data_IF_546085129616
#
_entry.id   IF_546085129616
#
_cell.length_a   1.000
_cell.length_b   1.000
_cell.length_c   1.000
_cell.angle_alpha   90.00
_cell.angle_beta   90.00
_cell.angle_gamma   90.00
#
_symmetry.space_group_name_H-M   'P 1'
#
loop_
_entity.id
_entity.type
_entity.pdbx_description
1 polymer ?
#
# COMPACT_ATOMS: atom_id res chain seq x y z
N UNK A 1 -7.97 -20.31 -29.12
CA UNK A 1 -6.79 -20.92 -29.11
C UNK A 1 -5.33 -20.08 -28.39
N UNK A 2 -5.54 -18.90 -28.58
CA UNK A 2 -4.54 -17.79 -27.83
C UNK A 2 -4.69 -18.02 -26.35
N UNK A 3 -5.77 -18.10 -25.70
CA UNK A 3 -5.96 -18.18 -24.00
C UNK A 3 -5.01 -19.42 -23.90
N UNK A 4 -5.53 -20.56 -24.15
CA UNK A 4 -5.13 -21.69 -23.52
C UNK A 4 -3.54 -21.43 -23.67
N UNK A 5 -2.74 -20.53 -24.01
CA UNK A 5 -1.47 -20.11 -24.16
C UNK A 5 -0.68 -19.49 -22.62
N UNK A 6 -1.78 -18.76 -22.16
CA UNK A 6 -1.53 -18.26 -20.68
C UNK A 6 -0.87 -18.76 -19.93
N UNK A 7 0.36 -18.33 -19.38
CA UNK A 7 0.45 -19.63 -18.25
C UNK A 7 0.34 -18.83 -16.72
N UNK A 8 0.08 -17.54 -17.30
CA UNK A 8 0.35 -16.92 -15.96
C UNK A 8 -0.64 -15.64 -15.92
N UNK A 9 -1.90 -15.08 -14.30
CA UNK A 9 -2.44 -14.24 -14.98
C UNK A 9 -2.30 -13.33 -13.89
N UNK A 10 -1.72 -12.21 -13.56
CA UNK A 10 -1.50 -11.40 -12.05
C UNK A 10 -2.67 -10.44 -11.94
N UNK A 11 -3.64 -10.43 -11.10
CA UNK A 11 -5.19 -9.96 -10.99
C UNK A 11 -4.90 -9.13 -9.48
N UNK A 12 -5.28 -8.19 -9.24
CA UNK A 12 -5.80 -7.78 -7.93
C UNK A 12 -6.23 -8.62 -6.98
N UNK A 13 -6.57 -8.29 -6.03
CA UNK A 13 -7.37 -9.34 -4.74
C UNK A 13 -8.76 -8.87 -4.80
N UNK A 14 -8.87 -8.21 -6.00
CA UNK A 14 -10.50 -8.14 -6.02
C UNK A 14 -11.13 -9.45 -6.53
N UNK A 15 -12.29 -9.96 -5.96
CA UNK A 15 -12.40 -11.32 -5.75
C UNK A 15 -13.43 -12.03 -7.62
N UNK A 16 -14.36 -10.73 -7.82
CA UNK A 16 -14.64 -10.94 -9.13
C UNK A 16 -13.47 -11.35 -10.55
N UNK A 17 -12.37 -10.63 -10.06
CA UNK A 17 -11.44 -10.91 -10.97
C UNK A 17 -10.74 -12.43 -10.85
N UNK A 18 -10.49 -12.66 -9.93
CA UNK A 18 -10.05 -14.36 -9.60
C UNK A 18 -11.07 -15.56 -10.48
N UNK A 19 -12.89 -15.08 -9.82
CA UNK A 19 -13.65 -16.22 -10.29
C UNK A 19 -13.74 -16.00 -12.66
N UNK A 20 -13.24 -14.72 -12.80
CA UNK A 20 -13.30 -14.54 -13.93
C UNK A 20 -11.54 -15.67 -14.59
N UNK A 21 -10.39 -15.69 -13.94
CA UNK A 21 -9.52 -16.04 -14.32
C UNK A 21 -10.24 -17.89 -14.34
N UNK A 22 -10.46 -18.34 -14.07
CA UNK A 22 -10.95 -19.83 -14.10
C UNK A 22 -11.48 -20.04 -15.08
N UNK A 23 -12.93 -19.28 -15.15
CA UNK A 23 -14.00 -19.71 -16.61
C UNK A 23 -12.72 -19.23 -17.96
N UNK A 24 -12.24 -18.38 -17.95
CA UNK A 24 -11.58 -17.78 -19.25
C UNK A 24 -10.14 -18.02 -19.45
N UNK A 25 -9.60 -18.64 -18.58
CA UNK A 25 -7.96 -18.97 -18.53
C UNK A 25 -7.45 -20.25 -17.66
N UNK A 26 -8.19 -21.24 -18.05
CA UNK A 26 -8.10 -22.54 -17.25
C UNK A 26 -7.00 -23.01 -17.07
N UNK A 27 -5.78 -22.55 -18.05
CA UNK A 27 -4.25 -23.15 -18.01
C UNK A 27 -3.69 -22.36 -17.11
N UNK A 28 -4.05 -21.16 -16.59
CA UNK A 28 -3.49 -19.93 -16.35
C UNK A 28 -3.20 -20.04 -14.26
N UNK A 29 -1.78 -19.78 -14.38
CA UNK A 29 -2.05 -20.07 -12.63
C UNK A 29 -2.11 -18.49 -12.20
N UNK A 30 -2.75 -18.53 -11.31
CA UNK A 30 -3.83 -16.95 -10.98
C UNK A 30 -2.86 -16.32 -9.98
N UNK A 31 -2.39 -15.21 -10.33
CA UNK A 31 -1.12 -14.83 -9.54
C UNK A 31 -1.84 -13.60 -8.52
N UNK A 32 -1.88 -13.42 -7.52
CA UNK A 32 -2.11 -11.85 -6.97
C UNK A 32 -1.30 -10.94 -6.44
N UNK A 33 -1.20 -9.50 -6.76
CA UNK A 33 -0.30 -8.57 -6.00
C UNK A 33 -0.71 -8.60 -4.84
N UNK A 34 0.87 -8.81 -4.27
CA UNK A 34 0.72 -8.60 -2.78
C UNK A 34 0.96 -6.94 -2.43
N UNK A 35 1.45 -6.15 -2.99
CA UNK A 35 1.26 -4.90 -2.39
C UNK A 35 -0.23 -4.05 -2.35
N UNK A 36 -1.12 -5.03 -2.63
CA UNK A 36 -2.63 -4.48 -2.31
C UNK A 36 -3.00 -4.56 -1.13
N UNK A 37 -2.37 -5.59 -0.29
CA UNK A 37 -2.49 -5.82 0.76
C UNK A 37 -1.63 -4.63 1.55
N UNK A 38 -0.46 -4.61 1.44
CA UNK A 38 0.02 -3.16 2.29
C UNK A 38 -0.88 -1.95 2.05
N UNK A 39 -1.23 -2.07 1.13
CA UNK A 39 -2.27 -0.43 0.30
C UNK A 39 -3.48 -0.80 1.30
N UNK A 40 -4.25 -1.69 2.09
CA UNK A 40 -5.61 -2.13 2.27
C UNK A 40 -4.95 -2.03 3.78
N UNK A 41 -3.77 -2.51 4.36
CA UNK A 41 -3.32 -2.19 6.11
C UNK A 41 -3.12 -0.56 6.05
N UNK A 42 -2.50 -0.07 5.33
CA UNK A 42 -2.21 1.29 5.53
C UNK A 42 -3.11 2.05 5.32
N UNK A 43 -4.44 1.75 4.62
CA UNK A 43 -5.53 2.59 4.69
C UNK A 43 -6.14 2.49 6.04
N UNK A 44 -6.13 1.17 6.31
CA UNK A 44 -7.15 0.78 7.99
C UNK A 44 -6.26 1.56 8.71
N UNK A 45 -4.88 1.68 9.11
CA UNK A 45 -3.89 2.34 10.19
C UNK A 45 -4.12 4.02 9.64
N UNK A 46 -4.27 3.84 8.64
CA UNK A 46 -4.75 5.78 8.27
C UNK A 46 -5.93 6.29 8.94
N UNK A 47 -7.09 5.43 8.45
CA UNK A 47 -8.83 5.90 9.34
C UNK A 47 -8.70 5.59 10.96
N UNK A 48 -7.89 4.96 11.45
CA UNK A 48 -7.60 5.12 12.56
C UNK A 48 -6.79 6.25 13.59
N UNK A 49 -5.72 6.24 12.67
CA UNK A 49 -4.90 7.64 12.97
C UNK A 49 -6.04 8.77 13.03
N UNK A 50 -6.50 8.73 11.99
CA UNK A 50 -7.54 9.92 11.78
C UNK A 50 -8.44 9.72 12.73
N UNK A 51 -9.39 9.19 12.73
CA UNK A 51 -10.13 8.79 14.36
C UNK A 51 -9.52 9.78 15.11
N UNK A 52 -8.24 8.78 15.47
CA UNK A 52 -7.64 9.24 16.44
C UNK A 52 -7.30 10.94 17.07
N UNK A 53 -6.55 11.38 15.89
CA UNK A 53 -6.85 12.56 15.62
C UNK A 53 -7.92 13.72 16.00
N UNK A 54 -9.21 13.11 15.71
CA UNK A 54 -10.30 13.73 15.73
C UNK A 54 -10.67 13.88 16.95
N UNK A 55 -10.60 12.50 17.70
CA UNK A 55 -11.12 12.82 19.10
C UNK A 55 -10.14 13.61 19.91
N UNK A 56 -9.13 13.68 19.29
CA UNK A 56 -8.22 14.46 20.45
C UNK A 56 -8.21 15.91 19.80
N UNK A 57 -8.85 16.46 18.80
CA UNK A 57 -9.36 17.47 18.28
C UNK A 57 -10.34 18.31 19.22
N UNK A 58 -11.65 17.10 19.13
CA UNK A 58 -12.82 17.56 19.90
C UNK A 58 -12.60 17.57 21.33
N UNK A 59 -11.62 16.73 21.70
CA UNK A 59 -10.98 17.10 23.36
C UNK A 59 -10.70 18.95 23.50
N UNK A 60 -9.78 19.53 22.67
CA UNK A 60 -8.93 20.07 22.88
C UNK A 60 -10.34 21.31 22.55
N UNK A 61 -10.55 21.31 21.42
CA UNK A 61 -12.07 21.99 20.82
C UNK A 61 -12.84 22.52 22.34
N UNK A 62 -13.47 21.67 23.14
CA UNK A 62 -14.10 21.22 24.32
C UNK A 62 -13.51 22.16 25.42
N UNK A 63 -11.87 21.84 25.71
CA UNK A 63 -10.75 22.33 26.37
C UNK A 63 -11.30 23.89 26.61
N UNK A 64 -11.15 24.40 24.69
CA UNK A 64 -10.80 25.80 24.01
C UNK A 64 -12.19 26.37 25.07
N UNK A 65 -13.43 25.95 24.29
CA UNK A 65 -14.75 26.54 24.90
C UNK A 65 -14.74 26.81 26.09
N UNK A 66 -14.46 25.94 26.93
CA UNK A 66 -14.32 25.80 28.25
C UNK A 66 -13.84 27.10 29.48
N UNK A 67 -12.87 27.21 28.66
CA UNK A 67 -11.42 28.04 28.78
C UNK A 67 -12.20 29.45 28.53
N UNK A 68 -12.86 30.02 27.17
CA UNK A 68 -13.29 30.93 26.84
C UNK A 68 -14.97 31.33 27.94
N UNK A 69 -15.37 30.31 28.22
CA UNK A 69 -16.52 31.07 28.73
C UNK A 69 -15.96 31.20 30.44
N UNK A 70 -15.16 30.52 30.98
CA UNK A 70 -14.71 30.93 32.26
C UNK A 70 -14.17 32.53 31.88
N UNK A 71 -13.36 32.78 31.21
CA UNK A 71 -12.45 34.20 30.85
C UNK A 71 -13.35 34.93 30.83
N UNK A 72 -14.80 34.98 30.25
CA UNK A 72 -15.69 35.51 29.23
C UNK A 72 -15.22 36.39 28.16
N UNK A 73 -14.21 35.95 27.52
CA UNK A 73 -13.61 36.48 25.93
C UNK A 73 -13.29 35.63 25.24
N UNK A 74 -12.83 36.26 23.68
CA UNK A 74 -12.31 35.10 22.93
C UNK A 74 -11.10 35.31 23.33
N UNK A 75 -9.76 33.81 23.04
CA UNK A 75 -9.08 33.18 22.86
C UNK A 75 -8.56 32.50 21.60
N UNK A 76 -7.29 32.59 21.58
CA UNK A 76 -6.62 32.02 20.36
C UNK A 76 -7.24 30.81 20.56
N UNK A 77 -7.03 29.79 19.76
CA UNK A 77 -7.26 28.19 19.88
C UNK A 77 -6.02 28.03 19.83
N UNK A 78 -4.78 26.98 20.98
CA UNK A 78 -4.03 26.65 20.59
C UNK A 78 -4.18 24.76 20.76
N UNK A 79 -3.80 24.08 20.02
CA UNK A 79 -3.90 22.43 19.69
C UNK A 79 -2.93 21.88 20.57
N UNK A 80 -3.14 20.72 21.51
CA UNK A 80 -2.63 20.43 22.42
C UNK A 80 -1.30 19.60 21.30
N UNK A 81 -0.16 19.09 22.45
CA UNK A 81 1.08 18.54 21.95
C UNK A 81 0.99 17.34 21.23
N UNK A 82 -0.34 16.45 21.83
CA UNK A 82 -0.62 15.40 21.49
C UNK A 82 -1.28 14.97 20.19
N UNK A 83 -2.39 16.21 19.65
CA UNK A 83 -2.89 16.60 18.66
C UNK A 83 -1.91 16.32 17.70
N UNK A 84 -0.98 17.37 17.77
CA UNK A 84 -0.36 17.97 16.55
C UNK A 84 0.97 16.69 16.39
N UNK A 85 1.17 15.78 17.14
CA UNK A 85 1.68 14.77 17.09
C UNK A 85 1.11 13.37 16.33
N UNK A 86 0.00 12.99 16.51
CA UNK A 86 -0.65 12.12 15.76
C UNK A 86 -1.16 12.62 14.49
N UNK A 87 -0.93 13.97 14.57
CA UNK A 87 -1.23 14.36 12.79
C UNK A 87 -0.57 14.81 11.91
N UNK A 88 0.61 14.84 12.66
CA UNK A 88 2.03 15.55 11.96
C UNK A 88 2.64 14.23 11.46
N UNK A 89 2.63 13.25 12.51
CA UNK A 89 3.87 11.88 12.76
C UNK A 89 2.69 10.77 12.30
N UNK A 90 1.75 10.53 11.69
CA UNK A 90 1.37 9.78 10.99
C UNK A 90 2.36 8.42 10.15
N UNK A 91 3.25 9.20 9.81
CA UNK A 91 3.89 8.62 8.65
C UNK A 91 5.08 7.95 9.64
N UNK A 92 5.09 8.04 11.01
CA UNK A 92 5.98 7.03 11.65
C UNK A 92 5.53 5.47 11.53
N UNK A 93 4.24 5.48 11.72
CA UNK A 93 3.14 4.39 11.88
C UNK A 93 3.33 3.43 10.13
N UNK A 94 3.17 4.41 9.48
CA UNK A 94 2.78 3.96 7.80
C UNK A 94 3.68 3.87 6.82
N UNK A 95 5.08 4.41 7.57
CA UNK A 95 6.24 4.39 6.52
C UNK A 95 6.70 2.53 6.42
N UNK A 96 7.30 2.11 5.55
CA UNK A 96 8.30 1.28 5.64
C UNK A 96 9.29 0.55 6.32
N UNK A 97 9.46 -0.08 7.03
CA UNK A 97 10.48 -0.43 8.12
C UNK A 97 11.90 -0.19 7.30
N UNK A 98 12.57 -0.24 6.41
CA UNK A 98 13.21 0.55 5.51
C UNK A 98 13.44 1.79 5.40
N UNK A 99 12.69 2.79 5.54
CA UNK A 99 12.49 4.16 5.24
C UNK A 99 12.49 5.00 6.72
N UNK A 100 12.41 4.49 7.71
CA UNK A 100 12.70 4.54 8.84
C UNK A 100 14.00 5.15 9.44
N UNK A 101 14.94 6.57 9.41
CA UNK A 101 15.83 6.11 9.79
C UNK A 101 16.32 6.73 11.17
N UNK A 102 16.73 5.62 12.03
CA UNK A 102 17.44 5.57 13.68
C UNK A 102 17.88 6.89 13.99
N UNK A 103 18.85 6.50 13.13
CA UNK A 103 20.38 7.63 13.59
C UNK A 103 20.40 8.62 13.13
N UNK A 104 19.17 9.11 12.39
CA UNK A 104 19.03 10.53 12.10
C UNK A 104 19.15 11.75 13.62
N UNK A 105 20.09 12.53 13.69
CA UNK A 105 20.30 13.42 14.89
C UNK A 105 18.64 14.04 15.57
N UNK A 106 18.45 14.41 16.49
CA UNK A 106 17.25 15.28 16.62
C UNK A 106 17.01 16.32 16.15
N UNK A 107 15.88 16.61 15.61
CA UNK A 107 15.45 17.89 14.80
C UNK A 107 14.48 18.77 15.85
N UNK A 108 14.77 20.42 15.87
CA UNK A 108 13.83 21.00 16.62
C UNK A 108 12.49 21.14 15.94
N UNK A 109 11.77 20.83 16.40
CA UNK A 109 10.16 20.97 15.87
C UNK A 109 9.58 22.25 16.61
N UNK A 110 9.31 23.44 16.23
CA UNK A 110 8.51 24.51 16.31
C UNK A 110 7.62 24.10 16.40
N UNK A 111 6.48 23.22 16.38
CA UNK A 111 5.26 23.38 17.32
C UNK A 111 5.07 22.14 18.54
N UNK A 112 5.99 21.68 18.71
CA UNK A 112 5.96 21.00 19.73
C UNK A 112 7.48 21.91 20.82
N UNK A 113 8.12 22.33 20.22
CA UNK A 113 8.96 23.13 21.52
C UNK A 113 10.05 22.31 21.71
N UNK A 114 10.25 21.40 21.34
CA UNK A 114 11.69 20.36 21.59
C UNK A 114 12.28 19.93 20.61
N UNK A 115 13.38 19.04 20.52
CA UNK A 115 13.80 18.74 19.53
C UNK A 115 13.73 17.20 20.08
N UNK A 116 13.57 16.24 18.57
CA UNK A 116 12.99 15.42 18.37
C UNK A 116 13.14 14.18 17.53
N UNK A 117 14.09 13.00 17.80
CA UNK A 117 14.16 12.23 16.60
C UNK A 117 13.20 11.38 16.56
N UNK A 118 13.42 10.06 15.82
CA UNK A 118 12.39 8.84 15.68
C UNK A 118 12.14 8.35 16.81
N UNK A 119 12.80 7.78 17.48
CA UNK A 119 12.66 6.82 18.65
C UNK A 119 11.63 7.91 19.87
N UNK A 120 12.13 8.94 19.81
CA UNK A 120 11.20 10.28 20.85
C UNK A 120 10.10 10.11 20.34
N UNK A 121 9.83 10.48 19.18
CA UNK A 121 8.52 10.18 18.23
C UNK A 121 7.56 9.51 18.77
N UNK A 122 8.64 8.15 18.62
CA UNK A 122 7.58 6.64 18.70
C UNK A 122 7.39 6.92 20.09
N UNK A 123 7.90 7.29 21.00
CA UNK A 123 8.25 6.94 21.86
C UNK A 123 6.84 7.54 23.03
N UNK A 124 6.87 9.00 22.52
CA UNK A 124 5.28 10.04 22.85
C UNK A 124 4.51 9.73 21.75
N UNK A 125 4.42 8.87 21.03
CA UNK A 125 3.12 8.23 20.22
C UNK A 125 2.09 6.93 20.64
N UNK A 126 3.21 6.24 21.04
CA UNK A 126 2.68 5.04 21.95
C UNK A 126 2.55 5.45 23.24
N UNK A 127 2.38 6.65 23.56
CA UNK A 127 2.11 6.99 25.59
C UNK A 127 0.82 7.55 24.97
N UNK A 128 0.35 8.73 23.70
CA UNK A 128 -0.86 8.53 23.70
C UNK A 128 -1.97 7.69 23.12
N UNK A 129 -1.16 6.29 22.79
CA UNK A 129 -1.92 5.13 22.55
C UNK A 129 -1.07 4.29 22.06
N UNK A 130 -0.98 3.48 23.33
CA UNK A 130 0.17 2.18 23.06
C UNK A 130 -0.67 0.74 22.10
N UNK A 131 -1.78 1.13 21.73
CA UNK A 131 -2.55 0.11 20.47
C UNK A 131 -0.91 0.68 18.90
N UNK A 132 -0.73 1.87 18.79
CA UNK A 132 -0.18 1.96 17.68
C UNK A 132 0.95 1.23 17.54
N UNK A 133 1.67 0.77 18.37
CA UNK A 133 2.77 0.02 18.89
C UNK A 133 2.51 -1.42 18.35
N UNK A 134 1.38 -1.79 18.37
CA UNK A 134 1.11 -3.62 18.30
C UNK A 134 0.82 -3.45 16.09
N UNK A 135 0.05 -2.41 16.00
CA UNK A 135 -0.71 -1.83 14.91
C UNK A 135 0.81 -2.33 13.78
N UNK A 136 1.29 -1.06 14.48
CA UNK A 136 2.38 -0.73 13.34
C UNK A 136 3.77 -1.95 13.11
N UNK A 137 3.55 -2.78 14.88
CA UNK A 137 4.45 -4.37 14.32
C UNK A 137 4.08 -5.15 13.48
N UNK A 138 2.56 -5.39 13.10
CA UNK A 138 1.93 -6.42 12.58
C UNK A 138 1.99 -5.79 11.41
N UNK A 139 1.72 -4.38 10.75
CA UNK A 139 2.08 -3.99 9.05
C UNK A 139 3.29 -4.43 9.37
N UNK A 140 4.44 -4.17 9.75
CA UNK A 140 5.95 -4.22 9.58
C UNK A 140 6.24 -5.81 9.25
N UNK A 141 5.38 -6.74 10.25
CA UNK A 141 5.61 -8.02 10.03
C UNK A 141 5.08 -8.65 8.64
N UNK A 142 4.29 -8.39 8.29
CA UNK A 142 3.87 -8.53 6.14
C UNK A 142 4.94 -7.71 5.24
N UNK A 143 5.58 -6.28 5.50
CA UNK A 143 6.77 -5.86 4.72
C UNK A 143 7.59 -6.63 4.87
N UNK A 144 7.80 -7.10 6.16
CA UNK A 144 9.15 -8.10 6.50
C UNK A 144 9.09 -9.15 5.56
N UNK A 145 7.85 -9.67 5.87
CA UNK A 145 7.45 -10.95 4.91
C UNK A 145 7.63 -11.10 3.32
N UNK A 146 7.14 -10.10 3.01
CA UNK A 146 7.10 -9.66 1.38
C UNK A 146 8.92 -9.65 1.05
N UNK A 147 9.61 -8.88 2.30
CA UNK A 147 11.12 -8.46 1.66
C UNK A 147 12.08 -9.63 1.41
N UNK A 148 11.59 -10.70 2.74
CA UNK A 148 12.30 -11.56 3.26
C UNK A 148 12.68 -13.04 2.04
N UNK A 149 10.80 -13.24 1.99
CA UNK A 149 10.58 -14.60 1.16
C UNK A 149 10.32 -14.32 -0.07
N UNK A 150 10.63 -12.93 -0.67
CA UNK A 150 10.25 -12.32 -2.45
C UNK A 150 10.65 -12.96 -3.06
N UNK A 151 11.44 -14.12 -3.33
CA UNK A 151 12.03 -15.18 -4.32
C UNK A 151 12.27 -16.60 -3.47
N UNK A 152 11.63 -16.53 -2.73
CA UNK A 152 11.80 -18.38 -2.38
C UNK A 152 10.29 -18.93 -2.08
N UNK A 153 9.48 -19.27 -2.57
CA UNK A 153 7.84 -19.41 -2.09
C UNK A 153 7.90 -20.85 -1.30
N UNK A 154 8.88 -22.06 -1.25
CA UNK A 154 9.03 -22.90 -0.74
C UNK A 154 8.82 -22.32 0.91
N UNK A 155 10.08 -21.43 1.32
CA UNK A 155 10.28 -21.05 2.51
C UNK A 155 9.17 -19.76 2.53
N UNK A 156 8.35 -18.66 1.91
CA UNK A 156 7.18 -18.19 1.72
C UNK A 156 6.36 -18.88 2.59
N UNK A 157 6.26 -20.09 1.93
CA UNK A 157 4.93 -20.95 2.59
C UNK A 157 4.27 -20.72 3.80
N UNK A 158 5.37 -21.40 4.34
CA UNK A 158 5.35 -21.95 6.29
C UNK A 158 5.12 -20.19 6.70
N UNK A 159 5.83 -19.61 6.64
CA UNK A 159 6.34 -18.22 6.70
C UNK A 159 4.45 -17.73 6.82
N UNK A 160 4.31 -17.48 5.30
CA UNK A 160 2.81 -17.21 4.88
C UNK A 160 1.31 -17.32 6.59
N UNK A 161 1.52 -18.86 6.42
CA UNK A 161 0.81 -19.12 7.50
C UNK A 161 0.86 -19.03 8.95
N UNK A 162 2.13 -18.28 8.93
CA UNK A 162 2.41 -17.89 10.51
C UNK A 162 1.64 -16.83 10.57
N UNK A 163 2.28 -16.23 9.88
CA UNK A 163 1.50 -14.47 9.36
C UNK A 163 0.19 -14.42 9.70
N UNK A 164 -0.94 -15.38 9.01
CA UNK A 164 -2.29 -15.86 9.01
C UNK A 164 -2.48 -15.91 10.55
N UNK A 165 -1.84 -17.06 11.27
CA UNK A 165 -2.13 -17.42 12.53
C UNK A 165 -2.28 -16.38 13.10
N UNK A 166 -1.00 -15.69 13.56
CA UNK A 166 -0.40 -14.23 14.39
C UNK A 166 -1.55 -13.32 13.92
N UNK A 167 -2.45 -13.10 12.75
CA UNK A 167 -3.41 -12.04 12.63
C UNK A 167 -4.39 -12.28 13.18
N UNK A 168 -4.98 -13.81 13.14
CA UNK A 168 -5.97 -14.50 13.43
C UNK A 168 -6.15 -14.30 14.93
N UNK A 169 -4.76 -14.28 15.41
CA UNK A 169 -4.68 -14.07 17.18
C UNK A 169 -4.89 -12.80 17.94
N UNK A 170 -4.68 -11.87 16.95
CA UNK A 170 -4.27 -10.04 17.09
C UNK A 170 -6.01 -9.94 17.68
N UNK A 171 -5.75 -9.27 18.51
CA UNK A 171 -6.92 -8.68 18.81
C UNK A 171 -7.27 -7.23 18.10
N UNK A 172 -7.07 -7.34 16.67
CA UNK A 172 -8.01 -6.18 15.84
C UNK A 172 -8.49 -6.94 14.98
N UNK A 173 -9.63 -6.70 14.75
CA UNK A 173 -10.83 -7.06 13.81
C UNK A 173 -10.16 -6.98 12.23
N UNK A 174 -9.27 -5.60 11.96
CA UNK A 174 -9.28 -5.31 10.89
C UNK A 174 -8.01 -6.29 10.49
N UNK A 175 -7.21 -7.06 11.23
CA UNK A 175 -5.78 -7.72 11.26
C UNK A 175 -6.86 -9.52 11.16
N UNK A 176 -7.76 -9.47 11.45
CA UNK A 176 -8.49 -10.90 10.96
C UNK A 176 -8.94 -11.10 9.89
N UNK A 177 -10.00 -9.93 9.40
CA UNK A 177 -10.54 -9.92 8.22
C UNK A 177 -9.34 -9.70 6.91
N UNK A 178 -7.94 -9.30 7.42
CA UNK A 178 -6.94 -9.48 7.04
C UNK A 178 -6.29 -10.62 6.54
N UNK A 179 -6.52 -11.34 7.56
CA UNK A 179 -5.77 -12.73 7.67
C UNK A 179 -6.70 -13.80 6.83
N UNK A 180 -8.00 -13.78 6.93
CA UNK A 180 -9.02 -14.14 5.80
C UNK A 180 -9.15 -14.20 4.71
N UNK A 181 -8.35 -12.72 4.32
CA UNK A 181 -7.77 -12.52 2.49
C UNK A 181 -6.87 -13.39 2.56
N UNK A 182 -5.82 -13.56 3.09
CA UNK A 182 -4.71 -13.91 2.61
C UNK A 182 -4.72 -15.18 2.95
N UNK A 183 -5.14 -16.01 3.70
CA UNK A 183 -6.07 -17.61 3.20
C UNK A 183 -6.66 -17.98 2.13
N UNK A 184 -7.63 -16.77 2.08
CA UNK A 184 -8.35 -17.46 0.28
C UNK A 184 -7.34 -17.16 -0.44
N UNK A 185 -6.56 -15.93 -0.53
CA UNK A 185 -5.79 -16.08 -1.70
C UNK A 185 -4.74 -16.80 -1.87
N UNK A 186 -4.31 -17.77 -0.67
CA UNK A 186 -3.16 -18.40 0.02
C UNK A 186 -2.16 -18.35 -0.93
N UNK A 187 -2.55 -19.61 -2.08
CA UNK A 187 -1.66 -20.40 -3.57
C UNK A 187 -1.62 -18.64 -3.99
N UNK A 188 -2.54 -17.92 -4.39
CA UNK A 188 -2.21 -17.23 -5.54
C UNK A 188 -1.00 -16.48 -4.79
N UNK A 189 -1.15 -15.74 -3.39
CA UNK A 189 0.08 -14.74 -3.03
C UNK A 189 1.34 -15.68 -2.90
N UNK A 190 1.36 -17.38 -2.45
CA UNK A 190 2.63 -18.00 -2.96
C UNK A 190 3.19 -18.00 -4.27
N UNK A 191 2.26 -17.85 -6.03
CA UNK A 191 2.52 -17.66 -6.65
C UNK A 191 3.16 -16.84 -6.55
N UNK A 192 3.09 -15.90 -6.41
CA UNK A 192 3.64 -14.10 -6.96
C UNK A 192 4.86 -13.94 -6.50
N UNK A 193 5.66 -15.22 -5.92
CA UNK A 193 6.84 -15.15 -5.39
C UNK A 193 7.43 -15.98 -6.34
N UNK A 194 7.27 -16.28 -7.35
CA UNK A 194 7.56 -17.15 -8.56
C UNK A 194 8.70 -15.94 -9.14
N UNK A 195 9.64 -16.11 -9.52
CA UNK A 195 10.93 -15.12 -10.37
C UNK A 195 10.91 -15.93 -12.16
N UNK A 196 10.76 -15.10 -12.67
CA UNK A 196 10.60 -15.47 -14.16
C UNK A 196 11.70 -14.55 -14.86
N UNK A 197 12.33 -15.42 -16.04
CA UNK A 197 13.15 -14.32 -16.66
C UNK A 197 11.70 -13.29 -17.51
N UNK A 198 12.74 -12.28 -17.61
CA UNK A 198 11.82 -10.95 -18.62
C UNK A 198 13.19 -10.83 -19.98
N UNK A 199 12.33 -10.68 -20.90
CA UNK A 199 13.48 -10.02 -21.84
C UNK A 199 13.21 -8.31 -22.17
N UNK A 200 13.78 -8.02 -21.98
CA UNK A 200 13.86 -6.92 -21.71
C UNK A 200 14.93 -5.91 -23.09
N UNK A 201 14.98 -4.74 -23.31
CA UNK A 201 15.59 -4.21 -24.64
C UNK A 201 16.91 -4.02 -24.22
N UNK A 202 16.99 -4.00 -22.51
CA UNK A 202 18.65 -4.03 -22.75
C UNK A 202 19.00 -5.21 -21.87
N UNK A 203 18.75 -6.10 -21.89
CA UNK A 203 18.91 -7.56 -21.67
C UNK A 203 17.99 -8.27 -21.02
N UNK A 204 18.38 -10.00 -20.16
CA UNK A 204 17.38 -11.12 -20.06
C UNK A 204 17.67 -10.39 -18.05
N UNK A 205 16.17 -10.31 -17.49
CA UNK A 205 16.32 -9.51 -16.27
C UNK A 205 15.36 -10.85 -15.09
N UNK A 206 15.95 -11.23 -14.23
CA UNK A 206 15.25 -12.00 -13.34
C UNK A 206 14.06 -10.66 -12.73
N UNK A 207 13.09 -11.53 -12.63
CA UNK A 207 12.15 -10.56 -11.72
C UNK A 207 10.52 -11.26 -11.45
N UNK A 208 10.50 -11.00 -10.28
CA UNK A 208 8.67 -11.81 -9.95
C UNK A 208 7.72 -10.73 -11.36
N UNK A 209 6.46 -11.90 -10.88
CA UNK A 209 5.22 -11.66 -11.48
C UNK A 209 4.73 -10.50 -10.92
N UNK A 210 4.62 -8.83 -11.35
CA UNK A 210 3.55 -8.15 -10.78
C UNK A 210 2.72 -7.34 -11.62
N UNK A 211 1.66 -6.55 -11.05
CA UNK A 211 0.70 -5.88 -11.88
C UNK A 211 1.40 -4.62 -12.87
N UNK A 212 2.73 -4.55 -12.37
CA UNK A 212 3.35 -3.01 -12.55
C UNK A 212 3.09 -2.68 -13.89
N UNK A 213 3.47 -3.59 -15.36
CA UNK A 213 3.09 -3.33 -16.50
C UNK A 213 1.93 -3.37 -16.53
N UNK A 214 0.83 -3.90 -16.28
CA UNK A 214 -0.53 -3.92 -16.64
C UNK A 214 -0.61 -2.10 -15.93
N UNK A 215 -0.72 -1.76 -14.80
CA UNK A 215 -0.65 -0.63 -13.97
C UNK A 215 -0.03 0.64 -14.91
N UNK A 216 1.13 0.25 -15.52
CA UNK A 216 1.59 1.61 -16.48
C UNK A 216 0.59 1.54 -17.38
N UNK A 217 0.02 0.61 -17.95
CA UNK A 217 -0.93 1.14 -19.56
C UNK A 217 -1.98 1.68 -19.04
N UNK A 218 -2.83 0.91 -17.50
CA UNK A 218 -3.76 1.67 -16.96
C UNK A 218 -3.71 2.98 -17.23
N UNK A 219 -2.66 3.53 -16.71
CA UNK A 219 -2.12 4.76 -16.40
C UNK A 219 -2.01 5.68 -17.70
N UNK A 220 -1.53 5.51 -18.53
CA UNK A 220 -1.89 5.83 -20.04
C UNK A 220 -3.25 6.52 -20.54
N UNK A 221 -4.40 5.38 -20.39
CA UNK A 221 -5.51 5.41 -20.57
C UNK A 221 -6.33 6.44 -19.84
N UNK A 222 -5.80 6.49 -17.98
CA UNK A 222 -6.31 7.31 -17.27
C UNK A 222 -5.44 8.75 -17.41
N UNK A 223 -4.22 8.96 -17.91
CA UNK A 223 -4.28 10.36 -17.99
C UNK A 223 -4.46 10.75 -19.91
N UNK A 224 -4.89 9.85 -20.39
CA UNK A 224 -5.79 10.45 -21.54
C UNK A 224 -7.26 10.68 -21.39
N UNK A 225 -7.83 10.16 -20.68
CA UNK A 225 -8.82 10.48 -19.81
C UNK A 225 -9.09 11.63 -19.62
N UNK A 226 -8.17 11.68 -18.58
CA UNK A 226 -7.88 13.26 -17.35
C UNK A 226 -7.15 14.22 -18.90
N UNK A 227 -6.52 14.44 -19.99
CA UNK A 227 -6.23 15.22 -20.54
C UNK A 227 -7.40 15.77 -21.42
N UNK A 228 -7.99 14.58 -21.78
CA UNK A 228 -9.77 14.83 -22.98
C UNK A 228 -10.50 15.18 -22.57
N UNK A 229 -10.65 15.81 -20.96
CA UNK A 229 -11.60 16.06 -20.47
C UNK A 229 -12.77 15.55 -20.75
N UNK A 230 -12.60 13.97 -20.87
CA UNK A 230 -13.74 13.19 -21.09
C UNK A 230 -13.77 12.95 -22.59
N UNK A 231 -14.24 11.78 -22.94
CA UNK A 231 -14.49 11.13 -24.67
C UNK A 231 -15.74 10.83 -24.84
N UNK A 232 -16.53 11.30 -26.11
CA UNK A 232 -17.54 10.83 -26.28
C UNK A 232 -18.00 9.69 -26.91
N UNK A 233 -16.59 9.22 -28.08
CA UNK A 233 -16.82 8.00 -29.11
C UNK A 233 -15.76 7.77 -28.37
N UNK A 234 -15.83 6.47 -28.08
CA UNK A 234 -15.26 5.05 -28.13
C UNK A 234 -14.10 4.89 -29.04
N UNK A 235 -14.30 5.10 -30.42
CA UNK A 235 -13.11 5.04 -31.51
C UNK A 235 -12.36 5.84 -31.27
N UNK A 236 -12.73 6.92 -31.33
CA UNK A 236 -11.32 8.33 -30.87
C UNK A 236 -10.41 7.98 -29.52
N UNK A 237 -11.45 7.43 -28.40
CA UNK A 237 -10.36 7.30 -27.37
C UNK A 237 -9.44 5.98 -27.91
N UNK A 238 -10.03 4.71 -28.50
CA UNK A 238 -8.96 4.13 -29.13
C UNK A 238 -8.05 4.18 -29.92
N UNK A 239 -8.23 4.61 -30.87
CA UNK A 239 -6.98 5.52 -31.63
C UNK A 239 -5.72 6.48 -31.31
N UNK A 240 -6.64 6.78 -30.25
CA UNK A 240 -5.26 7.81 -29.56
C UNK A 240 -4.59 7.28 -28.82
N UNK A 241 -5.15 6.00 -27.84
CA UNK A 241 -4.55 5.11 -27.18
C UNK A 241 -3.47 4.23 -27.87
N UNK A 242 -4.15 3.38 -29.19
CA UNK A 242 -3.21 2.79 -30.10
C UNK A 242 -1.87 3.56 -30.52
N UNK A 243 -2.22 4.90 -30.72
CA UNK A 243 -1.75 5.77 -31.13
C UNK A 243 -0.09 6.25 -29.99
N UNK A 244 -0.35 6.64 -29.15
CA UNK A 244 0.23 6.78 -27.52
C UNK A 244 1.01 5.31 -27.76
N UNK A 245 0.25 4.25 -27.51
CA UNK A 245 1.13 3.15 -27.37
C UNK A 245 2.22 2.65 -28.53
N UNK A 246 1.93 3.15 -29.82
CA UNK A 246 3.02 2.95 -31.07
C UNK A 246 4.54 4.41 -31.10
N UNK A 247 4.16 5.42 -30.15
CA UNK A 247 5.37 6.24 -29.89
C UNK A 247 6.65 5.74 -28.98
N UNK A 248 5.57 4.56 -27.63
CA UNK A 248 6.55 3.55 -26.99
C UNK A 248 7.12 2.81 -27.59
N UNK A 249 6.66 2.08 -28.69
CA UNK A 249 7.02 1.05 -29.37
C UNK A 249 8.36 1.31 -30.65
N UNK A 250 7.69 2.64 -30.95
CA UNK A 250 9.27 3.38 -32.37
C UNK A 250 10.67 3.03 -31.11
N UNK A 251 10.83 3.26 -29.50
CA UNK A 251 12.17 3.59 -29.62
C UNK A 251 12.14 2.02 -28.90
N UNK A 252 11.75 1.16 -29.22
CA UNK A 252 12.59 -0.62 -28.91
C UNK A 252 12.19 -1.12 -30.51
N UNK A 253 13.36 -1.03 -31.44
CA UNK A 253 13.58 -1.33 -32.51
C UNK A 253 14.06 -2.66 -32.20
N UNK A 254 12.95 -3.61 -32.47
CA UNK A 254 13.17 -5.10 -32.80
C UNK A 254 13.59 -5.35 -34.03
N UNK A 255 14.99 -5.68 -34.50
CA UNK A 255 15.69 -5.68 -35.35
C UNK A 255 15.66 -7.25 -35.83
N UNK A 256 14.37 -7.13 -36.62
CA UNK A 256 14.46 -8.96 -37.33
C UNK A 256 15.26 -8.64 -38.42
N UNK A 257 16.56 -9.61 -38.69
CA UNK A 257 17.25 -10.21 -39.86
C UNK A 257 16.06 -11.12 -40.61
N UNK A 258 15.95 -11.00 -41.39
CA UNK A 258 16.01 -11.97 -42.95
C UNK A 258 17.26 -11.51 -43.74
#
# INVERSE_FOLDING_TARGET
MERNRVKYLVSDMYRPYIAYVDKYFPNAISVVDSFHVIKHINNQLRLYLNKLAGSLKTRDEERHRAREAYLQREIKFVPSKEYCLVKHFQWVILSNPDNRNYSAPPRFNYKLGYYLDLPEIEHLLFQINPVLSQLRRLKDKYVIFISSYGNDPKKARPALRQLIQEYRNSRFPTFKSIADTLDYHFESIINSFIVMQRYCADGTHLSRLSNGPMESLNRIAKDLKRNGRGFRNFEHLRNRFLFAERKKRSNVSFASTT
#
